data_IF_688281135649
#
_entry.id   IF_688281135649
#
_cell.length_a   1.000
_cell.length_b   1.000
_cell.length_c   1.000
_cell.angle_alpha   90.00
_cell.angle_beta   90.00
_cell.angle_gamma   90.00
#
_symmetry.space_group_name_H-M   'P 1'
#
loop_
_entity.id
_entity.type
_entity.pdbx_description
1 polymer ?
#
# COMPACT_ATOMS: atom_id res chain seq x y z
N UNK A 1 12.80 20.51 -2.58
CA UNK A 1 12.43 19.31 -1.62
C UNK A 1 13.67 18.19 -1.47
N UNK A 2 13.85 17.54 -0.53
CA UNK A 2 14.61 16.06 -1.28
C UNK A 2 13.29 14.70 -1.21
N UNK A 3 13.94 14.38 -2.05
CA UNK A 3 13.15 13.01 -2.27
C UNK A 3 14.05 11.94 -2.80
N UNK A 4 13.51 10.42 -3.04
CA UNK A 4 14.27 9.77 -3.75
C UNK A 4 14.29 9.56 -4.99
N UNK A 5 14.76 9.50 -6.02
CA UNK A 5 14.81 9.72 -7.52
C UNK A 5 15.31 8.47 -8.23
N UNK A 6 15.12 8.24 -9.21
CA UNK A 6 14.49 7.44 -10.02
C UNK A 6 15.30 7.66 -11.10
N UNK A 7 15.96 7.72 -12.15
CA UNK A 7 16.18 7.82 -13.96
C UNK A 7 16.39 6.68 -14.93
N UNK A 8 16.25 5.29 -14.14
CA UNK A 8 16.89 4.47 -14.93
C UNK A 8 15.94 3.00 -14.03
N UNK A 9 15.36 1.78 -14.79
CA UNK A 9 14.66 0.95 -14.24
C UNK A 9 16.48 -0.17 -13.31
N UNK A 10 16.40 -0.58 -12.60
CA UNK A 10 17.12 -1.29 -12.17
C UNK A 10 16.82 -1.87 -10.41
N UNK A 11 17.31 -2.85 -10.00
CA UNK A 11 17.67 -3.00 -8.49
C UNK A 11 17.71 -1.47 -7.47
N UNK A 12 17.86 -1.73 -6.07
CA UNK A 12 17.66 -0.13 -5.45
C UNK A 12 18.99 0.16 -5.46
N UNK A 13 19.96 -0.19 -6.32
CA UNK A 13 21.13 0.94 -6.52
C UNK A 13 20.92 1.83 -7.22
N UNK A 14 19.68 1.91 -8.36
CA UNK A 14 19.39 3.06 -8.74
C UNK A 14 18.82 4.03 -8.13
N UNK A 15 18.06 3.88 -7.26
CA UNK A 15 17.70 4.70 -5.88
C UNK A 15 18.93 6.17 -5.33
N UNK A 16 18.41 7.07 -5.47
CA UNK A 16 19.20 8.16 -4.81
C UNK A 16 18.61 9.52 -4.11
N UNK A 17 18.89 9.95 -3.35
CA UNK A 17 18.47 11.28 -2.66
C UNK A 17 19.00 12.42 -3.53
N UNK A 18 18.19 12.87 -4.38
CA UNK A 18 18.32 14.09 -4.25
C UNK A 18 17.25 14.87 -4.38
N UNK A 19 17.17 16.13 -4.85
CA UNK A 19 16.39 17.64 -4.26
C UNK A 19 16.00 18.04 -6.37
N UNK A 20 14.56 18.43 -5.50
CA UNK A 20 13.65 18.17 -6.55
C UNK A 20 12.30 19.76 -6.12
N UNK A 21 11.92 20.03 -7.52
CA UNK A 21 10.70 21.10 -6.97
C UNK A 21 9.65 20.45 -6.07
N UNK A 22 9.09 21.09 -5.45
CA UNK A 22 8.31 21.04 -4.62
C UNK A 22 6.92 21.01 -6.03
N UNK A 23 5.88 20.02 -5.54
CA UNK A 23 5.00 19.40 -6.85
C UNK A 23 3.86 20.38 -6.43
N UNK A 24 3.27 20.96 -7.51
CA UNK A 24 1.99 21.68 -7.49
C UNK A 24 0.52 21.59 -7.58
N UNK A 25 -0.54 21.71 -6.54
CA UNK A 25 -1.85 21.19 -6.16
C UNK A 25 -2.22 21.29 -7.42
N UNK A 26 -2.82 20.48 -8.18
CA UNK A 26 -4.11 20.84 -8.98
C UNK A 26 -5.13 20.67 -8.54
N UNK A 27 -6.26 21.42 -9.77
CA UNK A 27 -7.87 21.37 -8.87
C UNK A 27 -8.24 20.73 -7.75
N UNK A 28 -8.20 19.17 -8.32
CA UNK A 28 -9.02 18.38 -7.47
C UNK A 28 -8.11 17.80 -6.65
N UNK A 29 -6.87 18.17 -6.24
CA UNK A 29 -5.41 17.12 -5.47
C UNK A 29 -5.22 18.11 -3.88
N UNK A 30 -4.92 17.28 -2.95
CA UNK A 30 -4.22 17.91 -1.98
C UNK A 30 -2.64 17.14 -2.17
N UNK A 31 -1.75 18.35 -1.26
CA UNK A 31 -0.52 18.19 -1.04
C UNK A 31 -0.45 17.92 0.09
N UNK A 32 0.18 16.71 0.43
CA UNK A 32 0.25 16.18 1.91
C UNK A 32 2.14 16.33 2.15
N UNK A 33 2.36 16.77 3.19
CA UNK A 33 3.71 16.37 3.84
C UNK A 33 3.96 15.36 4.08
N UNK A 34 4.50 14.29 3.97
CA UNK A 34 4.41 13.10 4.06
C UNK A 34 5.49 12.77 5.46
N UNK A 35 4.75 12.02 6.01
CA UNK A 35 5.55 11.92 7.11
C UNK A 35 5.82 10.30 7.11
N UNK A 36 5.07 9.06 6.44
CA UNK A 36 5.33 8.26 6.53
C UNK A 36 5.10 7.72 4.74
N UNK A 37 5.70 6.57 4.30
CA UNK A 37 5.22 5.93 2.81
C UNK A 37 5.42 4.44 3.24
N UNK A 38 4.79 3.91 2.19
CA UNK A 38 4.79 2.31 2.78
C UNK A 38 5.63 1.88 1.43
N UNK A 39 6.37 0.95 1.63
CA UNK A 39 7.59 -0.06 1.25
C UNK A 39 6.50 -1.20 0.53
N UNK A 40 5.98 -1.76 -0.80
CA UNK A 40 5.22 -3.01 -1.33
C UNK A 40 5.98 -3.54 -2.34
N UNK A 41 5.63 -4.85 -2.52
CA UNK A 41 6.19 -5.41 -3.89
C UNK A 41 5.67 -4.79 -5.38
N UNK A 42 4.35 -3.67 -5.58
CA UNK A 42 4.29 -2.94 -6.45
C UNK A 42 5.54 -1.99 -6.93
N UNK A 43 5.85 -1.31 -5.80
CA UNK A 43 7.07 -0.02 -6.01
C UNK A 43 7.83 -1.10 -6.39
N UNK A 44 8.65 -2.30 -5.93
CA UNK A 44 9.80 -2.96 -6.35
C UNK A 44 9.33 -3.09 -7.94
N UNK A 45 8.09 -4.31 -8.64
CA UNK A 45 7.94 -4.43 -9.86
C UNK A 45 8.37 -2.25 -11.00
N UNK A 46 7.58 -1.27 -9.99
CA UNK A 46 7.90 -0.32 -11.03
C UNK A 46 9.28 0.40 -10.73
N UNK A 47 10.16 0.30 -9.83
CA UNK A 47 11.73 0.14 -9.40
C UNK A 47 12.36 -0.41 -10.44
N UNK A 48 12.07 -1.70 -11.04
CA UNK A 48 12.66 -2.83 -11.74
C UNK A 48 12.49 -2.63 -12.81
N UNK A 49 10.52 -2.39 -13.78
CA UNK A 49 10.39 -2.49 -14.40
C UNK A 49 9.76 -4.18 -14.91
N UNK A 50 10.13 -4.62 -14.30
CA UNK A 50 9.73 -6.09 -14.45
C UNK A 50 8.48 -6.56 -13.61
N UNK A 51 7.44 -7.76 -14.07
CA UNK A 51 7.80 -8.04 -15.56
C UNK A 51 7.71 -6.73 -16.65
N UNK A 52 8.29 -7.17 -17.87
CA UNK A 52 8.56 -6.12 -18.85
C UNK A 52 7.44 -5.07 -18.92
N UNK A 53 6.33 -6.21 -19.06
CA UNK A 53 4.48 -6.04 -19.51
C UNK A 53 4.15 -4.43 -18.70
N UNK A 54 4.73 -4.42 -17.74
CA UNK A 54 4.75 -3.42 -16.79
C UNK A 54 5.61 -1.88 -17.64
N UNK A 55 6.45 -1.85 -18.12
CA UNK A 55 6.77 -1.21 -18.99
C UNK A 55 5.94 -0.46 -19.90
N UNK A 56 5.04 -1.69 -20.91
CA UNK A 56 4.01 -1.30 -21.85
C UNK A 56 3.06 -0.95 -21.44
N UNK A 57 2.41 -0.92 -20.17
CA UNK A 57 1.31 -0.80 -19.71
C UNK A 57 1.19 0.67 -18.73
N UNK A 58 2.63 1.72 -19.70
CA UNK A 58 1.90 2.86 -19.67
C UNK A 58 2.84 3.49 -18.48
N UNK A 59 4.09 2.69 -17.70
CA UNK A 59 4.93 3.34 -16.77
C UNK A 59 6.46 3.70 -17.38
N UNK A 60 6.56 3.66 -18.68
CA UNK A 60 7.35 4.38 -19.11
C UNK A 60 8.42 2.76 -20.68
N UNK A 61 8.68 3.03 -21.82
CA UNK A 61 9.32 2.41 -21.87
C UNK A 61 10.77 1.41 -21.54
N UNK A 62 11.88 2.94 -21.47
CA UNK A 62 13.48 2.82 -21.87
C UNK A 62 13.29 3.11 -20.14
N UNK A 63 12.65 3.93 -19.43
CA UNK A 63 12.87 4.63 -17.70
C UNK A 63 11.48 4.83 -17.42
N UNK A 64 11.42 5.06 -16.28
CA UNK A 64 10.22 5.10 -15.29
C UNK A 64 9.59 6.74 -15.67
N UNK A 65 8.37 6.74 -15.56
CA UNK A 65 8.07 7.89 -16.71
C UNK A 65 8.00 9.33 -15.00
N UNK A 66 7.55 8.38 -13.83
CA UNK A 66 7.79 8.69 -12.68
C UNK A 66 9.08 8.68 -11.95
N UNK A 67 9.90 10.25 -12.05
CA UNK A 67 10.87 9.50 -11.02
C UNK A 67 11.46 9.70 -9.90
N UNK A 68 10.23 9.91 -9.31
CA UNK A 68 9.71 9.59 -7.62
C UNK A 68 8.97 8.29 -7.72
N UNK A 69 9.74 7.60 -6.81
CA UNK A 69 8.49 6.22 -6.59
C UNK A 69 8.04 5.96 -5.40
N UNK A 70 7.06 5.15 -5.23
CA UNK A 70 5.69 5.68 -3.41
C UNK A 70 4.10 5.82 -4.12
N UNK A 71 3.64 5.07 -3.74
CA UNK A 71 2.29 5.13 -3.72
C UNK A 71 1.54 5.13 -2.44
N UNK A 72 1.90 4.57 -1.60
CA UNK A 72 1.06 4.51 -0.55
C UNK A 72 1.88 5.36 0.54
N UNK A 73 0.73 6.25 1.19
CA UNK A 73 1.14 7.54 1.95
C UNK A 73 0.58 7.93 3.45
N UNK A 74 0.49 8.37 4.22
CA UNK A 74 0.55 8.94 5.39
C UNK A 74 0.91 10.13 5.95
N UNK A 75 0.43 11.50 6.23
CA UNK A 75 0.91 12.88 6.35
C UNK A 75 -0.30 13.47 6.66
N UNK A 76 0.29 15.08 6.68
CA UNK A 76 -0.82 16.23 7.01
C UNK A 76 -1.20 16.61 5.49
N UNK A 77 -2.54 17.81 5.73
CA UNK A 77 -2.62 18.22 4.62
C UNK A 77 -1.88 19.90 4.77
N UNK A 78 -0.96 19.67 3.59
CA UNK A 78 -0.43 20.90 3.56
C UNK A 78 -0.81 21.88 2.87
N UNK A 79 -1.47 21.80 1.55
CA UNK A 79 -2.79 23.16 0.95
C UNK A 79 -3.38 21.59 0.09
N UNK A 80 -4.46 22.49 -0.31
CA UNK A 80 -5.67 21.66 -1.33
C UNK A 80 -6.05 22.63 -2.55
N UNK A 81 -6.27 21.73 -3.35
CA UNK A 81 -7.36 22.37 -4.80
C UNK A 81 -8.08 23.08 -4.74
N UNK A 82 -8.43 24.03 -5.47
CA UNK A 82 -10.02 24.81 -5.08
C UNK A 82 -11.27 24.01 -5.69
N UNK A 83 -10.82 23.05 -6.08
CA UNK A 83 -12.09 21.67 -5.94
C UNK A 83 -12.50 21.16 -4.72
N UNK A 84 -11.30 21.04 -3.58
CA UNK A 84 -11.29 20.61 -2.83
C UNK A 84 -11.93 20.51 -1.44
N UNK A 85 -13.08 20.16 -1.06
CA UNK A 85 -13.71 20.88 -0.31
C UNK A 85 -13.89 20.16 1.19
N UNK A 86 -13.55 19.10 1.15
CA UNK A 86 -13.49 17.98 2.45
C UNK A 86 -12.50 18.34 3.08
N UNK A 87 -11.10 18.55 2.95
CA UNK A 87 -10.08 18.30 3.40
C UNK A 87 -9.41 20.11 3.45
N UNK A 88 -8.79 20.47 4.48
CA UNK A 88 -8.42 21.55 4.83
C UNK A 88 -6.72 21.07 5.54
N UNK A 89 -5.90 22.63 4.80
CA UNK A 89 -4.39 22.30 6.08
C UNK A 89 -4.45 21.87 7.16
N UNK A 90 -3.81 21.29 7.80
CA UNK A 90 -3.31 20.41 8.97
C UNK A 90 -4.18 19.02 9.25
N UNK A 91 -5.22 19.01 8.51
CA UNK A 91 -5.56 17.51 8.52
C UNK A 91 -4.80 16.11 8.33
N UNK A 92 -4.94 15.35 9.36
CA UNK A 92 -3.87 13.96 8.84
C UNK A 92 -4.90 12.93 7.87
N UNK A 93 -4.19 12.55 6.95
CA UNK A 93 -4.63 11.61 6.00
C UNK A 93 -3.56 10.57 5.50
N UNK A 94 -4.31 9.14 4.80
CA UNK A 94 -3.72 8.22 4.45
C UNK A 94 -4.52 8.04 3.66
N UNK A 95 -3.52 6.99 1.95
CA UNK A 95 -3.99 6.55 1.05
C UNK A 95 -3.04 6.93 0.32
N UNK A 96 -3.35 6.98 -1.01
CA UNK A 96 -2.23 6.59 -2.21
C UNK A 96 -2.22 8.50 -2.69
N UNK A 97 -0.46 8.48 -2.95
CA UNK A 97 0.04 9.60 -3.70
C UNK A 97 1.16 8.91 -4.45
N UNK A 98 1.18 9.46 -5.25
CA UNK A 98 2.00 9.16 -6.31
C UNK A 98 3.12 9.79 -6.07
N UNK A 99 4.45 9.53 -6.12
CA UNK A 99 5.51 9.76 -5.77
C UNK A 99 5.55 10.14 -4.54
N UNK A 100 5.42 9.08 -3.95
CA UNK A 100 5.52 9.74 -1.73
C UNK A 100 6.74 9.44 -1.18
N UNK A 101 7.92 8.97 -1.77
CA UNK A 101 8.91 8.90 -1.55
C UNK A 101 9.83 10.32 -1.49
N UNK A 102 9.14 11.27 -0.97
CA UNK A 102 10.01 12.77 -0.92
C UNK A 102 8.88 13.26 0.13
N UNK A 103 9.16 14.82 0.66
CA UNK A 103 8.67 15.05 1.79
C UNK A 103 7.49 16.01 1.51
N UNK A 104 7.33 15.83 0.01
CA UNK A 104 5.97 16.14 -0.14
C UNK A 104 5.26 15.64 -1.44
N UNK A 105 4.13 14.87 -1.34
CA UNK A 105 3.28 14.44 -3.09
C UNK A 105 2.06 15.24 -2.87
N UNK A 106 1.70 14.75 -4.08
CA UNK A 106 0.39 15.34 -4.57
C UNK A 106 -0.50 14.06 -4.67
N UNK A 107 -2.11 13.81 -3.99
CA UNK A 107 -2.88 13.17 -3.96
C UNK A 107 -3.97 13.57 -4.55
N UNK A 108 -5.10 12.67 -5.23
CA UNK A 108 -5.73 13.10 -5.74
C UNK A 108 -7.01 13.01 -4.55
N UNK A 109 -7.91 14.00 -3.82
CA UNK A 109 -8.63 14.10 -2.96
C UNK A 109 -9.71 12.84 -2.86
N UNK A 110 -10.52 11.84 -3.55
CA UNK A 110 -11.14 10.63 -3.92
C UNK A 110 -9.88 9.70 -3.93
N UNK A 111 -8.61 9.61 -3.56
CA UNK A 111 -7.61 8.88 -3.42
C UNK A 111 -7.24 8.52 -1.97
N UNK A 112 -7.58 9.95 -1.00
CA UNK A 112 -6.79 9.50 0.28
C UNK A 112 -8.55 10.01 1.56
N UNK A 113 -8.10 9.49 2.68
CA UNK A 113 -8.80 9.62 3.76
C UNK A 113 -8.54 10.45 4.92
N UNK A 114 -9.12 10.39 5.63
CA UNK A 114 -8.56 10.83 7.25
C UNK A 114 -8.12 9.58 8.11
N UNK A 115 -6.67 9.77 8.57
CA UNK A 115 -6.30 9.06 9.38
C UNK A 115 -6.84 8.50 10.79
N UNK A 116 -7.23 7.60 11.09
CA UNK A 116 -7.84 7.17 12.38
C UNK A 116 -6.86 7.62 13.27
N UNK A 117 -7.62 7.93 14.39
CA UNK A 117 -6.44 8.71 15.70
C UNK A 117 -5.94 7.53 16.16
N UNK A 118 -6.40 6.16 15.86
CA UNK A 118 -5.90 4.86 16.80
C UNK A 118 -4.59 4.56 16.61
N UNK A 119 -4.44 5.03 14.55
CA UNK A 119 -3.23 4.82 14.02
C UNK A 119 -2.27 5.25 14.30
N UNK A 120 -0.92 5.45 14.22
CA UNK A 120 0.20 6.46 13.99
C UNK A 120 0.28 6.56 12.36
N UNK A 121 1.30 7.24 11.51
CA UNK A 121 1.63 7.80 10.26
C UNK A 121 2.31 6.35 9.58
N UNK A 122 3.18 5.78 10.48
CA UNK A 122 3.69 4.35 9.79
C UNK A 122 3.20 3.21 9.17
N UNK A 123 1.83 3.34 10.52
CA UNK A 123 0.78 1.83 11.12
C UNK A 123 -0.24 2.45 9.26
N UNK A 124 -0.89 3.84 9.69
CA UNK A 124 -1.27 4.26 8.20
C UNK A 124 -1.02 4.34 6.96
N UNK A 125 0.43 4.38 6.81
CA UNK A 125 1.10 4.20 5.47
C UNK A 125 1.51 2.62 4.76
N UNK A 126 0.83 1.63 5.60
CA UNK A 126 1.19 0.18 5.42
C UNK A 126 -0.06 -0.38 4.73
N UNK A 127 -1.21 0.48 4.99
CA UNK A 127 -2.86 -0.07 5.23
C UNK A 127 -3.11 0.03 3.15
N UNK A 128 -2.31 1.06 2.33
CA UNK A 128 -3.83 1.36 1.51
C UNK A 128 -3.68 0.33 0.40
N UNK A 129 -2.32 0.07 -0.04
CA UNK A 129 -2.55 -0.95 -1.57
C UNK A 129 -3.26 -1.98 -0.72
N UNK A 130 -2.40 -2.92 0.71
CA UNK A 130 -2.39 -4.22 1.03
C UNK A 130 -3.39 -4.37 1.39
N UNK A 131 -4.23 -3.63 2.09
CA UNK A 131 -5.90 -3.91 2.43
C UNK A 131 -7.29 -3.64 1.88
N UNK A 132 -6.70 -2.62 0.75
CA UNK A 132 -7.86 -2.55 -0.72
C UNK A 132 -7.62 -3.80 -1.44
N UNK A 133 -6.44 -4.38 -1.56
CA UNK A 133 -5.90 -5.60 -2.33
C UNK A 133 -6.98 -6.64 -1.42
N UNK A 134 -6.90 -6.93 -0.46
CA UNK A 134 -6.90 -7.65 0.02
C UNK A 134 -8.44 -7.74 0.40
N UNK A 135 -8.97 -6.74 0.56
CA UNK A 135 -10.67 -6.44 0.58
C UNK A 135 -11.63 -7.11 -0.58
N UNK A 136 -10.83 -6.10 -1.86
CA UNK A 136 -11.21 -6.37 -3.38
C UNK A 136 -11.32 -8.17 -3.21
N UNK A 137 -10.41 -8.46 -2.72
CA UNK A 137 -10.18 -10.30 -2.85
C UNK A 137 -11.20 -10.96 -2.24
N UNK A 138 -11.59 -10.56 -1.38
CA UNK A 138 -12.46 -11.37 0.12
C UNK A 138 -14.06 -10.89 -0.69
N UNK A 139 -14.19 -9.70 -0.19
CA UNK A 139 -15.52 -8.74 -0.66
C UNK A 139 -16.18 -9.19 -2.29
N UNK A 140 -15.01 -8.72 -3.39
CA UNK A 140 -15.63 -8.16 -4.48
C UNK A 140 -15.56 -9.43 -5.75
N UNK A 141 -14.69 -10.05 -5.37
CA UNK A 141 -13.99 -11.71 -5.88
C UNK A 141 -14.90 -12.89 -5.14
N UNK A 142 -14.70 -12.69 -3.99
CA UNK A 142 -14.61 -14.02 -3.44
C UNK A 142 -16.15 -13.93 -2.53
N UNK A 143 -16.31 -12.96 -2.59
CA UNK A 143 -17.79 -12.40 -1.90
C UNK A 143 -18.36 -13.68 -0.69
N UNK A 144 -16.91 -13.17 0.17
CA UNK A 144 -17.02 -14.15 1.50
C UNK A 144 -17.88 -13.47 2.82
N UNK A 145 -18.68 -14.64 3.10
CA UNK A 145 -19.80 -14.44 3.93
C UNK A 145 -19.63 -15.76 5.59
N UNK A 146 -20.44 -14.47 6.28
CA UNK A 146 -20.56 -15.60 7.56
C UNK A 146 -20.49 -16.72 7.36
N UNK A 147 -19.46 -17.51 8.65
CA UNK A 147 -19.70 -19.10 8.26
C UNK A 147 -18.90 -20.04 7.07
N UNK A 148 -18.39 -19.04 6.06
CA UNK A 148 -17.68 -20.45 5.03
C UNK A 148 -16.01 -20.19 5.63
N UNK A 149 -15.55 -21.24 5.19
CA UNK A 149 -14.61 -21.35 5.49
C UNK A 149 -13.35 -20.78 4.22
N UNK A 150 -12.27 -20.08 4.56
CA UNK A 150 -11.41 -19.27 4.06
C UNK A 150 -9.91 -19.51 3.60
N UNK A 151 -9.28 -20.39 3.44
CA UNK A 151 -7.68 -20.45 2.92
C UNK A 151 -6.65 -19.39 2.31
N UNK A 152 -5.65 -18.72 2.85
CA UNK A 152 -5.16 -17.73 2.74
C UNK A 152 -3.81 -18.02 2.63
N UNK A 153 -3.44 -18.44 1.38
CA UNK A 153 -1.95 -18.44 1.46
C UNK A 153 -1.13 -17.16 1.37
N UNK A 154 -0.36 -17.31 2.04
CA UNK A 154 0.97 -16.46 2.24
C UNK A 154 0.28 -15.37 3.68
N UNK A 155 -0.06 -15.66 4.63
CA UNK A 155 -1.18 -15.10 5.47
C UNK A 155 -0.42 -14.55 5.98
N UNK A 156 0.92 -14.55 6.17
CA UNK A 156 2.06 -13.85 7.11
C UNK A 156 2.38 -12.14 6.28
N UNK A 157 2.34 -12.61 4.64
CA UNK A 157 2.63 -11.14 4.20
C UNK A 157 1.70 -9.76 3.92
N UNK A 158 1.91 -8.72 3.42
CA UNK A 158 1.18 -7.63 3.54
C UNK A 158 -0.23 -7.71 3.61
N UNK A 159 -0.67 -8.03 1.96
CA UNK A 159 -2.09 -8.39 1.66
C UNK A 159 -2.35 -9.83 3.04
N UNK A 160 -1.94 -10.98 2.98
CA UNK A 160 -2.56 -11.94 3.64
C UNK A 160 -2.71 -11.48 5.30
N UNK A 161 -2.03 -10.53 5.99
CA UNK A 161 -2.31 -10.37 7.43
C UNK A 161 -3.91 -9.38 7.06
N UNK A 162 -4.00 -8.75 6.39
CA UNK A 162 -5.09 -7.90 5.99
C UNK A 162 -5.84 -8.69 5.67
N UNK A 163 -5.91 -9.95 4.77
CA UNK A 163 -6.66 -10.84 4.37
C UNK A 163 -6.94 -11.73 5.64
N UNK A 164 -6.52 -12.11 6.35
CA UNK A 164 -6.90 -12.73 7.71
C UNK A 164 -7.71 -12.07 8.63
N UNK A 165 -7.39 -10.32 9.07
CA UNK A 165 -8.24 -10.14 9.34
C UNK A 165 -9.80 -9.81 8.76
N UNK A 166 -9.59 -9.49 7.85
CA UNK A 166 -11.20 -8.66 7.15
C UNK A 166 -11.91 -10.12 6.94
N UNK A 167 -11.43 -11.56 6.81
CA UNK A 167 -12.31 -12.67 6.28
C UNK A 167 -12.82 -13.00 8.12
N UNK A 168 -11.93 -12.37 9.10
CA UNK A 168 -12.77 -12.90 10.40
C UNK A 168 -13.60 -11.82 10.82
N UNK A 169 -13.63 -10.66 9.99
CA UNK A 169 -14.70 -9.21 10.63
C UNK A 169 -15.65 -9.80 9.69
N UNK A 170 -15.93 -10.47 8.51
CA UNK A 170 -16.70 -10.92 7.77
C UNK A 170 -17.20 -12.24 8.51
N UNK A 171 -16.93 -12.80 9.37
CA UNK A 171 -17.60 -13.83 10.35
C UNK A 171 -17.02 -15.22 9.24
N UNK A 172 -15.92 -15.40 8.78
CA UNK A 172 -15.53 -16.65 8.33
C UNK A 172 -14.59 -17.22 8.74
N UNK A 173 -14.29 -18.54 9.12
CA UNK A 173 -13.17 -20.01 9.55
C UNK A 173 -11.77 -19.41 9.12
N UNK A 174 -10.86 -19.31 9.71
CA UNK A 174 -9.85 -18.80 8.97
C UNK A 174 -9.06 -19.96 8.88
N UNK A 175 -8.13 -20.32 7.69
CA UNK A 175 -6.77 -21.34 7.58
C UNK A 175 -5.47 -20.23 7.03
N UNK A 176 -4.44 -19.81 8.01
CA UNK A 176 -3.53 -18.92 6.87
C UNK A 176 -2.62 -19.98 6.54
N UNK A 177 -2.00 -20.15 5.90
CA UNK A 177 -0.43 -20.67 5.32
C UNK A 177 0.60 -19.58 5.34
N UNK A 178 1.48 -20.20 5.98
CA UNK A 178 2.82 -19.44 6.32
C UNK A 178 4.11 -20.31 6.30
N UNK A 179 4.61 -19.63 6.50
CA UNK A 179 6.25 -20.45 7.28
C UNK A 179 6.03 -20.55 8.66
N UNK A 180 6.96 -21.78 9.22
CA UNK A 180 7.19 -21.61 10.86
C UNK A 180 7.47 -20.51 11.79
N UNK A 181 8.37 -19.34 11.18
CA UNK A 181 8.24 -18.36 12.06
C UNK A 181 7.07 -17.46 12.20
N UNK A 182 6.32 -17.70 11.25
CA UNK A 182 5.00 -16.75 10.99
C UNK A 182 3.57 -17.44 11.56
N UNK A 183 3.75 -18.74 11.89
CA UNK A 183 2.53 -18.94 12.75
C UNK A 183 2.13 -18.36 13.77
N UNK A 184 2.95 -17.63 14.56
CA UNK A 184 2.54 -17.07 15.96
C UNK A 184 1.88 -15.56 15.73
N UNK A 185 2.14 -15.18 14.71
CA UNK A 185 1.77 -13.75 14.03
C UNK A 185 0.31 -14.21 13.38
N UNK A 186 0.51 -15.12 12.34
CA UNK A 186 -1.33 -15.45 12.23
C UNK A 186 -2.14 -16.03 12.64
N UNK A 187 -1.73 -16.88 13.51
CA UNK A 187 -2.77 -16.98 14.77
C UNK A 187 -3.27 -15.65 15.62
N UNK A 188 -1.98 -14.48 15.95
CA UNK A 188 -2.59 -13.38 16.68
C UNK A 188 -3.24 -12.43 16.20
N UNK A 189 -3.54 -12.59 15.01
CA UNK A 189 -4.40 -11.59 13.76
C UNK A 189 -5.73 -12.42 13.32
N UNK A 190 -5.59 -13.44 13.99
CA UNK A 190 -7.10 -14.01 13.81
C UNK A 190 -7.63 -15.41 13.22
N UNK A 191 -6.59 -15.92 12.93
CA UNK A 191 -6.62 -17.22 11.65
C UNK A 191 -7.08 -18.05 12.89
N UNK A 192 -8.12 -19.10 12.90
CA UNK A 192 -8.80 -19.83 13.50
C UNK A 192 -7.44 -21.29 13.54
N UNK A 193 -6.54 -21.55 12.15
CA UNK A 193 -5.76 -22.18 12.32
C UNK A 193 -4.62 -21.97 11.12
N UNK A 194 -3.74 -22.63 11.53
CA UNK A 194 -2.69 -22.32 10.70
C UNK A 194 -1.56 -23.46 10.30
N UNK A 195 -1.54 -23.38 9.25
CA UNK A 195 -0.48 -24.34 8.51
C UNK A 195 0.63 -23.93 8.02
N UNK A 196 1.87 -24.62 8.26
CA UNK A 196 3.06 -24.56 8.08
C UNK A 196 3.55 -24.77 6.57
N UNK A 197 3.78 -24.38 5.62
CA UNK A 197 4.10 -25.05 4.47
C UNK A 197 5.38 -25.60 3.97
N UNK A 198 6.27 -25.58 5.24
CA UNK A 198 7.57 -25.97 5.37
C UNK A 198 7.65 -27.56 5.81
N UNK A 199 6.29 -27.86 6.41
CA UNK A 199 6.17 -29.23 7.08
C UNK A 199 5.26 -30.13 6.91
N UNK A 200 3.98 -29.52 6.06
CA UNK A 200 2.32 -29.69 5.74
C UNK A 200 2.38 -29.79 4.56
N UNK A 201 1.71 -30.78 3.74
CA UNK A 201 1.21 -30.22 2.42
C UNK A 201 0.04 -29.35 2.18
N UNK A 202 -0.34 -29.11 1.65
CA UNK A 202 -1.13 -27.95 1.62
C UNK A 202 -2.56 -28.21 0.38
N UNK A 203 -1.74 -29.04 -0.28
CA UNK A 203 -2.85 -30.33 -1.27
C UNK A 203 -4.21 -30.71 -1.22
#
# INVERSE_FOLDING_TARGET
MRAIVQEEYGSPEVLRVGEIDRPKVGDGEVLVRVQAAGVDPGVWHLMTGLPYLVRILGYGLRAPKTRVPGTDCAGRVEAVGKDVTHFQPGDEVFGFCQGCYAEYACARADKIVAKPANLDFEQAAAVPTSAITALQGLRDKGEVAAGQKVLIIGASGGVGTFAVQLAKVFGAEVTGVCSTPKMDLVRSIGADHAVDYTREDIA
#
